data_IF_747402834432
#
_entry.id   IF_747402834432
#
_cell.length_a   1.000
_cell.length_b   1.000
_cell.length_c   1.000
_cell.angle_alpha   90.00
_cell.angle_beta   90.00
_cell.angle_gamma   90.00
#
_symmetry.space_group_name_H-M   'P 1'
#
loop_
_entity.id
_entity.type
_entity.pdbx_description
1 polymer ?
#
# COMPACT_ATOMS: atom_id res chain seq x y z
N UNK A 1 -6.67 18.21 -29.06
CA UNK A 1 -6.19 19.89 -28.31
C UNK A 1 -6.61 18.44 -26.70
N UNK A 2 -7.65 18.49 -26.62
CA UNK A 2 -8.30 17.49 -25.35
C UNK A 2 -6.68 16.75 -24.75
N UNK A 3 -6.37 15.94 -25.52
CA UNK A 3 -5.51 14.74 -25.33
C UNK A 3 -3.98 15.42 -25.40
N UNK A 4 -4.25 16.57 -25.55
CA UNK A 4 -2.74 16.82 -25.33
C UNK A 4 -0.81 16.30 -26.30
N UNK A 5 -1.36 16.37 -27.32
CA UNK A 5 -0.83 15.89 -28.28
C UNK A 5 0.32 16.39 -28.94
N UNK A 6 1.10 17.39 -28.21
CA UNK A 6 1.79 18.34 -28.46
C UNK A 6 2.60 18.24 -27.48
N UNK A 7 2.57 17.31 -26.36
CA UNK A 7 3.50 17.00 -25.14
C UNK A 7 3.76 16.11 -24.72
N UNK A 8 5.35 15.95 -24.48
CA UNK A 8 6.09 14.64 -24.43
C UNK A 8 5.52 14.68 -22.56
N UNK A 9 4.91 12.84 -22.78
CA UNK A 9 4.84 12.68 -21.17
C UNK A 9 5.81 12.01 -20.45
N UNK A 10 6.40 12.30 -19.44
CA UNK A 10 7.28 11.95 -18.19
C UNK A 10 6.21 11.19 -17.16
N UNK A 11 6.44 9.83 -17.10
CA UNK A 11 5.95 8.96 -16.30
C UNK A 11 6.76 8.93 -14.94
N UNK A 12 8.19 8.82 -14.93
CA UNK A 12 9.08 8.73 -14.43
C UNK A 12 9.53 9.99 -13.21
N UNK A 13 8.20 9.37 -12.33
CA UNK A 13 7.94 10.61 -11.15
C UNK A 13 8.96 9.81 -10.12
N UNK A 14 9.97 10.88 -9.32
CA UNK A 14 10.93 10.89 -7.79
C UNK A 14 9.87 11.18 -7.28
N UNK A 15 9.35 10.64 -6.32
CA UNK A 15 8.98 11.02 -4.76
C UNK A 15 9.64 10.57 -4.16
N UNK A 16 9.44 11.41 -2.68
CA UNK A 16 9.89 11.21 -1.46
C UNK A 16 8.68 11.71 -0.36
N UNK A 17 8.75 10.55 0.78
CA UNK A 17 7.62 10.65 1.54
C UNK A 17 8.47 10.43 2.77
N UNK A 18 8.10 11.31 3.70
CA UNK A 18 8.63 11.55 5.26
C UNK A 18 7.27 11.56 5.84
N UNK A 19 6.82 10.68 7.00
CA UNK A 19 5.74 10.35 8.09
C UNK A 19 6.57 10.87 8.88
N UNK A 20 5.39 11.67 9.90
CA UNK A 20 5.97 11.79 11.63
C UNK A 20 4.30 11.98 12.01
N UNK A 21 4.43 10.89 12.79
CA UNK A 21 2.98 10.98 13.60
C UNK A 21 3.64 11.40 15.17
N UNK A 22 2.19 12.41 15.69
CA UNK A 22 2.66 13.00 17.25
C UNK A 22 1.29 12.75 18.13
N UNK A 23 1.49 12.13 18.91
CA UNK A 23 0.69 11.58 20.17
C UNK A 23 0.83 11.07 21.16
N UNK A 24 0.06 11.22 22.68
CA UNK A 24 0.28 10.40 23.21
C UNK A 24 -0.94 9.50 23.13
N UNK A 25 -0.99 8.38 23.74
CA UNK A 25 -1.92 7.63 24.24
C UNK A 25 -1.89 7.00 25.88
N UNK A 26 -2.93 7.00 26.16
CA UNK A 26 -3.07 6.42 27.70
C UNK A 26 -3.91 5.22 28.02
N UNK A 27 -3.46 4.04 28.34
CA UNK A 27 -4.12 2.58 28.80
C UNK A 27 -4.08 2.49 30.37
N UNK A 28 -5.05 1.96 30.68
CA UNK A 28 -5.45 1.32 32.25
C UNK A 28 -5.19 0.22 32.30
N UNK A 29 -4.18 -0.51 33.46
CA UNK A 29 -3.64 -1.88 33.33
C UNK A 29 -4.33 -2.26 34.46
N UNK A 30 -4.25 -3.67 34.70
CA UNK A 30 -4.89 -4.27 35.24
C UNK A 30 -4.81 -4.00 37.18
N UNK A 31 -3.43 -3.52 36.95
CA UNK A 31 -3.01 -2.90 38.36
C UNK A 31 -3.22 -1.46 38.38
N UNK A 32 -4.24 -1.03 37.98
CA UNK A 32 -4.82 0.73 38.34
C UNK A 32 -3.40 1.18 37.88
N UNK A 33 -2.64 1.47 37.02
CA UNK A 33 -1.59 1.83 36.71
C UNK A 33 -2.03 2.36 35.16
N UNK A 34 -1.41 3.24 35.09
CA UNK A 34 -1.73 4.49 33.34
C UNK A 34 -0.43 3.78 33.07
N UNK A 35 -0.50 3.29 31.62
CA UNK A 35 0.25 2.96 31.21
C UNK A 35 0.51 4.19 29.71
N UNK A 36 1.35 4.89 29.77
CA UNK A 36 1.05 6.59 28.97
C UNK A 36 2.51 5.49 27.82
N UNK A 37 1.58 5.95 26.47
CA UNK A 37 2.29 5.38 25.57
C UNK A 37 2.64 6.58 24.12
N UNK A 38 3.97 6.79 24.01
CA UNK A 38 4.29 7.62 22.99
C UNK A 38 4.23 6.97 21.20
N UNK A 39 4.85 8.58 20.44
CA UNK A 39 5.38 7.63 19.08
C UNK A 39 6.18 6.94 19.03
N UNK A 40 6.89 6.78 20.06
CA UNK A 40 8.36 5.64 19.61
C UNK A 40 7.48 4.09 19.91
N UNK A 41 6.09 3.96 20.73
CA UNK A 41 5.96 2.69 21.05
C UNK A 41 4.53 2.39 20.08
N UNK A 42 4.39 3.66 19.56
CA UNK A 42 2.73 2.94 18.64
C UNK A 42 3.21 2.95 17.04
N UNK A 43 4.13 3.06 16.98
CA UNK A 43 4.89 2.99 15.55
C UNK A 43 6.12 1.72 15.38
N UNK A 44 5.22 1.10 15.42
CA UNK A 44 5.92 -0.58 14.70
C UNK A 44 6.03 -0.56 13.32
N UNK A 45 6.98 -1.05 12.54
CA UNK A 45 8.38 -0.88 13.02
C UNK A 45 8.28 0.71 12.87
N UNK A 46 9.29 1.46 13.48
CA UNK A 46 9.49 2.89 13.63
C UNK A 46 9.45 3.66 11.58
N UNK A 47 10.02 2.47 11.28
CA UNK A 47 10.50 3.07 9.76
C UNK A 47 9.79 1.80 8.48
N UNK A 48 9.04 2.10 7.84
CA UNK A 48 8.25 1.23 6.59
C UNK A 48 8.15 2.58 5.68
N UNK A 49 8.94 1.89 4.15
CA UNK A 49 8.69 3.14 2.95
C UNK A 49 7.70 2.96 2.81
N UNK A 50 6.76 4.13 2.27
CA UNK A 50 5.85 4.50 2.13
C UNK A 50 4.25 4.00 2.95
N UNK A 51 4.98 3.40 4.01
CA UNK A 51 3.91 3.17 4.78
C UNK A 51 3.78 3.80 6.00
N UNK A 52 3.26 3.48 6.74
CA UNK A 52 3.29 3.60 8.61
C UNK A 52 1.67 2.86 9.13
N UNK A 53 2.84 2.05 10.70
CA UNK A 53 1.31 1.52 11.18
C UNK A 53 1.28 2.28 12.08
N UNK A 54 -0.08 2.56 12.82
CA UNK A 54 -0.50 2.72 13.57
C UNK A 54 -1.18 1.62 14.82
N UNK A 55 -0.50 1.80 15.36
CA UNK A 55 -1.09 0.35 17.18
C UNK A 55 -2.28 1.17 17.59
N UNK A 56 -3.26 0.78 17.63
CA UNK A 56 -4.80 0.69 18.16
C UNK A 56 -4.76 0.17 19.24
N UNK A 57 -4.67 -1.46 19.68
CA UNK A 57 -4.44 -2.10 20.51
C UNK A 57 -3.14 -3.22 20.28
N UNK A 58 -3.04 -3.68 21.51
CA UNK A 58 -2.02 -4.87 21.87
C UNK A 58 -2.17 -6.19 22.91
N UNK A 59 -1.40 -7.09 22.45
CA UNK A 59 -1.72 -8.18 23.65
C UNK A 59 -0.42 -8.39 23.90
N UNK A 60 0.13 -7.96 25.28
CA UNK A 60 1.44 -8.21 25.48
C UNK A 60 2.12 -9.53 26.14
N UNK A 61 2.74 -10.77 26.54
CA UNK A 61 2.91 -11.42 27.47
C UNK A 61 4.02 -12.28 27.32
N UNK A 62 4.17 -11.84 28.70
CA UNK A 62 6.19 -12.00 29.62
C UNK A 62 6.24 -13.67 29.35
N UNK A 63 7.12 -14.15 28.67
CA UNK A 63 8.05 -15.33 28.76
C UNK A 63 8.92 -15.86 29.11
N UNK A 64 9.00 -16.95 29.28
CA UNK A 64 10.45 -17.42 29.62
C UNK A 64 10.81 -19.02 29.06
N UNK A 65 11.67 -18.53 28.77
CA UNK A 65 12.42 -19.88 27.99
C UNK A 65 12.35 -21.16 29.28
N UNK A 66 11.51 -22.28 28.97
CA UNK A 66 11.00 -23.31 30.14
C UNK A 66 10.34 -24.02 28.93
N UNK A 67 9.88 -25.55 29.36
CA UNK A 67 9.30 -26.71 28.44
C UNK A 67 8.12 -26.31 29.43
N UNK A 68 6.83 -26.09 28.60
CA UNK A 68 5.38 -26.02 28.97
C UNK A 68 4.87 -26.81 27.93
N UNK A 69 4.03 -27.14 28.17
CA UNK A 69 2.49 -27.72 27.59
C UNK A 69 1.78 -26.86 26.35
N UNK A 70 1.91 -27.61 25.29
CA UNK A 70 1.34 -26.94 24.32
C UNK A 70 0.06 -26.35 24.14
N UNK A 71 -0.60 -25.47 23.93
CA UNK A 71 -2.13 -25.19 23.89
C UNK A 71 -2.04 -24.52 22.45
N UNK A 72 -3.57 -25.43 22.42
CA UNK A 72 -3.78 -25.13 20.96
C UNK A 72 -5.30 -24.53 21.45
N UNK A 73 -5.91 -23.77 20.47
CA UNK A 73 -7.05 -22.93 20.26
C UNK A 73 -8.11 -22.89 19.36
N UNK A 74 -8.82 -23.79 19.36
CA UNK A 74 -9.79 -24.18 17.91
C UNK A 74 -10.74 -22.97 18.28
N UNK A 75 -11.03 -22.77 16.61
CA UNK A 75 -12.53 -21.30 16.85
C UNK A 75 -13.46 -22.09 16.66
N UNK A 76 -14.23 -21.58 17.86
CA UNK A 76 -15.71 -21.80 17.98
C UNK A 76 -16.43 -21.56 16.91
N UNK A 77 -15.89 -20.69 16.13
CA UNK A 77 -17.05 -19.96 15.27
C UNK A 77 -17.32 -20.63 14.24
N UNK A 78 -16.17 -22.12 13.33
CA UNK A 78 -15.58 -22.72 12.42
C UNK A 78 -17.06 -22.89 11.73
N UNK A 79 -17.42 -22.13 10.50
CA UNK A 79 -18.41 -22.89 9.47
C UNK A 79 -17.42 -23.34 8.34
N UNK A 80 -18.32 -24.47 7.67
CA UNK A 80 -17.11 -25.26 6.45
C UNK A 80 -18.11 -24.09 5.45
N UNK A 81 -18.65 -23.55 5.58
CA UNK A 81 -19.31 -22.38 4.15
C UNK A 81 -18.92 -21.09 3.86
N UNK A 82 -17.40 -20.67 4.79
CA UNK A 82 -17.46 -19.22 4.66
C UNK A 82 -15.53 -19.19 4.17
N UNK A 83 -15.39 -19.54 2.77
CA UNK A 83 -14.49 -19.71 2.64
C UNK A 83 -13.49 -18.79 1.93
N UNK A 84 -14.60 -17.40 2.14
CA UNK A 84 -13.57 -15.88 1.53
C UNK A 84 -13.38 -15.39 2.75
N UNK A 85 -14.08 -15.64 4.52
CA UNK A 85 -13.53 -14.66 5.08
C UNK A 85 -12.10 -14.74 5.58
N UNK A 86 -10.81 -13.40 5.50
CA UNK A 86 -10.03 -13.58 5.94
C UNK A 86 -9.78 -14.12 7.41
N UNK A 87 -9.33 -15.39 7.78
CA UNK A 87 -8.83 -15.66 9.05
C UNK A 87 -8.52 -14.69 10.07
N UNK A 88 -7.95 -14.22 9.69
CA UNK A 88 -7.46 -12.99 10.43
C UNK A 88 -8.41 -11.67 10.39
N UNK A 89 -9.69 -11.05 10.87
CA UNK A 89 -9.93 -9.92 10.95
C UNK A 89 -8.68 -8.83 11.37
N UNK A 90 -8.44 -7.90 10.24
CA UNK A 90 -7.64 -6.49 10.00
C UNK A 90 -5.97 -7.18 9.93
N UNK A 91 -5.29 -5.78 10.51
CA UNK A 91 -3.52 -5.86 10.52
C UNK A 91 -3.01 -6.04 11.50
N UNK A 92 -2.60 -7.28 12.35
CA UNK A 92 -1.71 -7.66 13.21
C UNK A 92 -0.39 -8.29 12.64
N UNK A 93 0.42 -8.12 13.95
CA UNK A 93 2.35 -8.55 13.56
C UNK A 93 2.47 -8.87 14.96
N UNK A 94 3.54 -9.95 15.01
CA UNK A 94 3.80 -10.12 16.12
C UNK A 94 5.38 -9.82 16.25
N UNK A 95 6.11 -9.31 17.50
CA UNK A 95 7.26 -8.94 17.79
C UNK A 95 7.43 -9.07 19.11
N UNK A 96 9.05 -9.29 19.16
CA UNK A 96 9.80 -10.06 20.72
C UNK A 96 10.72 -8.80 20.94
N UNK A 97 10.68 -8.56 22.75
CA UNK A 97 11.91 -8.04 22.95
C UNK A 97 12.13 -9.05 24.36
N UNK A 98 13.62 -8.76 23.79
CA UNK A 98 14.44 -10.23 24.88
C UNK A 98 14.94 -9.58 25.90
N UNK A 99 15.47 -10.12 26.77
CA UNK A 99 16.22 -9.81 27.85
C UNK A 99 16.53 -10.97 28.96
N UNK A 100 17.87 -10.45 29.95
CA UNK A 100 18.20 -11.14 30.41
C UNK A 100 18.11 -10.84 31.91
N UNK A 101 17.51 -11.98 32.99
CA UNK A 101 17.91 -11.65 34.20
C UNK A 101 17.97 -12.84 34.90
N UNK A 102 19.29 -12.71 36.19
CA UNK A 102 19.38 -13.24 36.74
C UNK A 102 20.57 -14.90 36.00
N UNK A 103 20.99 -14.65 34.80
CA UNK A 103 21.24 -15.89 34.17
C UNK A 103 20.32 -16.46 33.00
N UNK A 104 18.74 -15.70 33.45
CA UNK A 104 17.75 -16.72 32.38
C UNK A 104 17.41 -15.90 31.56
N UNK A 105 16.87 -16.16 30.31
CA UNK A 105 16.26 -16.08 28.96
C UNK A 105 15.26 -15.49 29.23
N UNK A 106 14.36 -14.19 29.19
CA UNK A 106 13.06 -13.88 28.76
C UNK A 106 12.78 -13.29 27.66
N UNK A 107 11.76 -13.22 27.06
CA UNK A 107 10.89 -12.68 26.21
C UNK A 107 9.74 -12.34 26.20
N UNK A 108 9.49 -10.66 26.06
CA UNK A 108 8.18 -10.39 25.96
C UNK A 108 7.76 -10.08 24.75
N UNK A 109 6.28 -10.96 24.56
CA UNK A 109 5.77 -10.97 23.06
C UNK A 109 4.69 -9.84 22.76
N UNK A 110 4.49 -9.43 22.06
CA UNK A 110 3.60 -8.31 22.10
C UNK A 110 3.06 -8.42 20.63
N UNK A 111 1.70 -8.50 20.30
CA UNK A 111 0.80 -8.60 19.51
C UNK A 111 -0.06 -7.43 19.34
N UNK A 112 0.61 -7.11 18.24
CA UNK A 112 0.44 -5.54 17.85
C UNK A 112 -1.23 -5.68 17.10
N UNK A 113 -2.17 -4.71 16.89
CA UNK A 113 -3.21 -4.59 16.44
C UNK A 113 -3.88 -3.22 15.61
N UNK A 114 -3.80 -2.73 14.76
CA UNK A 114 -3.74 -1.69 14.50
C UNK A 114 -4.54 -1.15 12.43
N UNK A 115 -4.20 -0.13 12.38
CA UNK A 115 -4.23 0.57 11.14
C UNK A 115 -2.77 0.51 10.27
N UNK A 116 -2.69 -0.04 9.28
CA UNK A 116 -1.75 0.43 8.22
C UNK A 116 -2.04 1.20 6.87
N UNK A 117 -1.12 2.65 7.12
CA UNK A 117 -1.21 3.54 6.18
C UNK A 117 -0.50 3.52 5.10
N UNK A 118 -0.89 3.20 3.74
CA UNK A 118 -0.23 2.93 2.13
C UNK A 118 -0.26 4.10 1.84
N UNK A 119 1.02 5.28 1.40
CA UNK A 119 0.74 6.21 0.67
C UNK A 119 1.19 5.99 -0.99
N UNK A 120 0.34 6.04 -1.60
CA UNK A 120 0.67 5.56 -2.82
C UNK A 120 0.67 7.20 -3.69
N UNK A 121 1.87 7.26 -4.00
CA UNK A 121 2.04 8.78 -4.81
C UNK A 121 1.94 8.55 -6.68
N UNK A 122 1.07 8.83 -7.38
CA UNK A 122 1.33 8.60 -8.82
C UNK A 122 0.94 10.05 -9.34
N UNK A 123 1.34 10.13 -10.99
CA UNK A 123 1.21 11.41 -11.92
C UNK A 123 2.39 10.92 -12.41
N UNK A 124 2.06 12.27 -13.79
CA UNK A 124 2.82 12.14 -14.96
C UNK A 124 2.92 14.05 -15.31
N UNK A 125 3.98 14.13 -15.98
CA UNK A 125 4.24 15.19 -16.23
C UNK A 125 4.13 15.26 -18.08
N UNK A 126 3.91 16.44 -18.22
CA UNK A 126 3.14 16.79 -19.52
C UNK A 126 4.42 17.99 -20.10
N UNK A 127 5.48 17.93 -20.87
CA UNK A 127 5.77 19.03 -21.06
C UNK A 127 5.77 19.45 -23.02
N UNK A 128 5.76 20.62 -23.60
CA UNK A 128 5.48 20.89 -25.04
C UNK A 128 6.85 20.21 -25.76
N UNK A 129 6.78 19.81 -26.56
CA UNK A 129 7.99 18.93 -27.32
C UNK A 129 7.24 19.58 -28.99
N UNK A 130 8.43 19.95 -29.64
CA UNK A 130 8.00 19.91 -31.11
C UNK A 130 8.08 19.19 -31.93
N UNK A 131 9.06 17.88 -31.78
CA UNK A 131 9.02 16.79 -32.65
C UNK A 131 8.21 15.81 -32.26
N UNK A 132 7.55 15.25 -31.10
CA UNK A 132 5.82 14.81 -30.72
C UNK A 132 4.88 15.22 -31.72
N UNK A 133 4.88 16.70 -31.28
CA UNK A 133 3.67 17.65 -32.60
C UNK A 133 3.89 17.29 -33.84
N UNK A 134 4.85 17.49 -34.28
CA UNK A 134 5.41 16.99 -35.92
C UNK A 134 5.33 15.98 -36.59
N UNK A 135 5.58 14.83 -35.33
CA UNK A 135 5.63 13.59 -35.71
C UNK A 135 3.52 13.29 -35.88
N UNK A 136 2.90 13.81 -34.58
CA UNK A 136 1.23 13.78 -34.22
C UNK A 136 0.35 15.06 -36.02
N UNK A 137 1.11 15.82 -36.39
CA UNK A 137 0.90 16.52 -37.61
C UNK A 137 1.34 15.39 -39.12
N UNK A 138 2.28 14.73 -38.98
CA UNK A 138 2.90 14.30 -40.19
C UNK A 138 1.64 12.70 -39.99
N UNK A 139 0.94 11.94 -39.31
CA UNK A 139 0.41 11.28 -38.67
C UNK A 139 -0.93 11.91 -39.38
N UNK A 140 -1.56 12.63 -38.49
CA UNK A 140 -3.17 13.55 -39.45
C UNK A 140 -3.02 13.52 -41.36
N UNK A 141 -1.68 14.12 -41.41
CA UNK A 141 -1.81 14.14 -43.16
C UNK A 141 -1.39 12.92 -43.44
N UNK A 142 -1.00 12.06 -43.19
CA UNK A 142 -0.48 10.60 -43.67
C UNK A 142 -2.31 10.07 -43.85
N UNK A 143 -2.93 10.40 -42.48
CA UNK A 143 -4.47 9.89 -42.85
C UNK A 143 -5.30 10.49 -43.77
N UNK A 144 -5.15 11.94 -44.49
CA UNK A 144 -5.75 12.71 -45.41
C UNK A 144 -5.84 11.61 -46.69
N UNK A 145 -4.39 11.09 -46.75
CA UNK A 145 -4.12 10.03 -48.06
C UNK A 145 -5.60 9.30 -48.56
N UNK A 146 -5.37 7.85 -47.19
CA UNK A 146 -5.93 7.37 -46.94
C UNK A 146 -7.97 7.40 -47.37
N UNK A 147 -8.11 8.87 -47.01
CA UNK A 147 -9.58 9.15 -47.76
C UNK A 147 -9.99 9.27 -48.84
N UNK A 148 -8.67 9.56 -49.60
CA UNK A 148 -9.21 10.16 -51.34
C UNK A 148 -8.74 8.19 -51.52
N UNK A 149 -8.38 7.46 -51.25
CA UNK A 149 -8.24 6.24 -51.57
C UNK A 149 -9.68 5.23 -51.30
N UNK A 150 -10.38 5.99 -50.40
CA UNK A 150 -11.75 5.41 -50.00
C UNK A 150 -12.77 6.14 -50.86
N UNK A 151 -12.26 7.21 -50.92
CA UNK A 151 -13.53 8.03 -51.76
C UNK A 151 -13.47 7.29 -53.61
N UNK A 152 -11.67 7.18 -53.66
CA UNK A 152 -11.90 6.54 -55.53
C UNK A 152 -12.44 5.26 -55.08
N UNK A 153 -12.00 4.21 -54.15
CA UNK A 153 -12.98 3.02 -54.21
C UNK A 153 -14.40 2.95 -53.88
N UNK A 154 -14.87 4.03 -53.57
CA UNK A 154 -16.20 4.06 -53.44
C UNK A 154 -16.87 4.43 -54.63
N UNK A 155 -16.10 5.58 -55.50
CA UNK A 155 -16.06 5.71 -56.99
C UNK A 155 -16.31 4.85 -57.75
N UNK A 156 -15.53 3.42 -57.84
CA UNK A 156 -15.25 2.62 -58.58
C UNK A 156 -16.66 1.77 -58.17
N UNK A 157 -17.11 1.37 -57.00
CA UNK A 157 -18.39 0.67 -56.87
C UNK A 157 -19.72 1.01 -57.02
N UNK A 158 -19.81 2.28 -56.74
CA UNK A 158 -20.83 3.47 -57.51
C UNK A 158 -20.69 3.58 -59.16
N UNK A 159 -19.93 3.36 -59.63
CA UNK A 159 -19.95 3.41 -60.93
C UNK A 159 -19.26 2.32 -61.71
N UNK A 160 -19.76 1.13 -61.55
CA UNK A 160 -19.28 -0.32 -62.38
C UNK A 160 -19.23 0.10 -63.73
N UNK A 161 -18.21 0.34 -64.98
CA UNK A 161 -18.52 0.01 -66.22
C UNK A 161 -18.29 -1.32 -66.43
#
# INVERSE_FOLDING_TARGET
>A
IHKKGYQEIDTSIISSIILKVKGLGFRQTDDNHTLVIDGADYIVPPQENNALFLMTNFIRTDQQEKRCEEYSFTRLDWDKSDKEQSYAHGFNFRFASHWKHQNRSYRTLTKAYGLRFIISVSGYAGRFDLMTLALNIGSLVGILGLVKFICDCVAFYVHPQ
#
